data_IF_904217186265
#
_entry.id   IF_904217186265
#
_cell.length_a   1.000
_cell.length_b   1.000
_cell.length_c   1.000
_cell.angle_alpha   90.00
_cell.angle_beta   90.00
_cell.angle_gamma   90.00
#
_symmetry.space_group_name_H-M   'P 1'
#
loop_
_entity.id
_entity.type
_entity.pdbx_description
1 polymer ?
#
# COMPACT_ATOMS: atom_id res chain seq x y z
N UNK A 1 -3.01 10.68 27.31
CA UNK A 1 -4.27 11.00 26.40
C UNK A 1 -3.97 12.50 26.72
N UNK A 2 -3.55 13.19 27.91
CA UNK A 2 -3.65 14.77 27.86
C UNK A 2 -2.81 15.07 27.66
N UNK A 3 -1.62 14.79 26.90
CA UNK A 3 -0.61 15.68 27.18
C UNK A 3 -0.18 15.51 24.93
N UNK A 4 -0.77 14.82 24.57
CA UNK A 4 -0.65 15.16 23.21
C UNK A 4 -1.40 15.92 22.63
N UNK A 5 -2.86 16.53 22.79
CA UNK A 5 -3.79 17.47 22.53
C UNK A 5 -3.70 18.85 22.61
N UNK A 6 -2.40 19.17 23.64
CA UNK A 6 -1.68 20.43 23.88
C UNK A 6 -0.72 20.79 23.36
N UNK A 7 -0.18 19.77 22.42
CA UNK A 7 1.10 20.15 21.25
C UNK A 7 0.54 20.70 19.84
N UNK A 8 -0.50 19.36 19.98
CA UNK A 8 -1.32 19.92 18.53
C UNK A 8 -1.94 21.33 18.11
N UNK A 9 -2.81 21.66 19.48
CA UNK A 9 -3.47 23.27 20.14
C UNK A 9 -2.29 24.05 19.74
N UNK A 10 -1.24 23.55 20.21
CA UNK A 10 -0.04 25.17 20.22
C UNK A 10 1.06 25.22 18.86
N UNK A 11 0.73 24.08 18.49
CA UNK A 11 1.55 24.46 16.23
C UNK A 11 0.06 24.85 15.78
N UNK A 12 -0.80 24.90 15.90
CA UNK A 12 -2.23 25.34 15.26
C UNK A 12 -1.86 27.05 15.56
N UNK A 13 -2.13 27.27 16.69
CA UNK A 13 -1.64 28.19 17.53
C UNK A 13 -0.90 29.49 16.56
N UNK A 14 0.54 28.53 16.44
CA UNK A 14 1.69 29.34 15.54
C UNK A 14 1.53 29.66 14.59
N UNK A 15 1.10 28.51 13.97
CA UNK A 15 0.67 28.69 12.46
C UNK A 15 -0.24 29.84 12.23
N UNK A 16 -1.45 30.22 12.56
CA UNK A 16 -2.29 31.09 12.53
C UNK A 16 -1.43 32.54 13.39
N UNK A 17 -0.17 32.60 14.08
CA UNK A 17 0.17 33.90 14.23
C UNK A 17 1.13 34.08 13.40
N UNK A 18 1.71 32.95 12.49
CA UNK A 18 2.81 33.38 11.19
C UNK A 18 1.82 33.75 10.46
N UNK A 19 1.11 33.43 9.68
CA UNK A 19 -0.08 33.59 8.71
C UNK A 19 -0.54 35.20 9.10
N UNK A 20 -0.89 35.65 10.11
CA UNK A 20 -1.74 36.84 10.70
C UNK A 20 -0.01 37.89 10.20
N UNK A 21 1.38 37.26 10.71
CA UNK A 21 2.28 38.48 10.67
C UNK A 21 2.40 38.68 8.87
N UNK A 22 2.48 37.60 8.50
CA UNK A 22 2.18 37.26 6.83
C UNK A 22 1.46 38.43 6.02
N UNK A 23 0.51 38.34 6.88
CA UNK A 23 -0.85 39.11 6.38
C UNK A 23 -1.01 40.73 6.55
N UNK A 24 -0.46 40.90 7.70
CA UNK A 24 0.34 42.52 7.85
C UNK A 24 0.96 43.07 7.38
N UNK A 25 2.44 42.14 7.15
CA UNK A 25 3.64 42.38 6.15
C UNK A 25 3.12 43.08 4.82
N UNK A 26 2.36 42.15 4.08
CA UNK A 26 1.98 42.35 3.00
C UNK A 26 0.81 43.64 2.97
N UNK A 27 0.13 43.99 4.07
CA UNK A 27 -0.47 45.13 3.79
C UNK A 27 -0.44 46.50 3.90
N UNK A 28 0.96 46.20 4.67
CA UNK A 28 1.82 47.53 5.08
C UNK A 28 2.99 47.67 3.51
N UNK A 29 3.32 46.48 3.24
CA UNK A 29 3.56 47.12 1.46
C UNK A 29 2.89 46.87 0.85
N UNK A 30 1.43 46.99 0.72
CA UNK A 30 0.53 47.83 -0.33
C UNK A 30 -0.24 49.17 0.28
N UNK A 31 0.65 49.58 1.61
CA UNK A 31 -0.05 51.18 1.82
C UNK A 31 1.15 52.01 1.66
N UNK A 32 2.49 51.18 1.17
CA UNK A 32 3.38 52.21 1.10
C UNK A 32 4.07 52.41 -0.65
N UNK A 33 2.34 52.10 -1.65
CA UNK A 33 2.74 52.36 -2.76
C UNK A 33 2.08 53.03 -3.62
N UNK A 34 1.39 53.94 -2.59
CA UNK A 34 0.79 54.85 -3.56
C UNK A 34 0.96 56.81 -3.58
N UNK A 35 2.29 57.04 -4.29
CA UNK A 35 2.06 58.06 -4.30
C UNK A 35 3.27 58.08 -5.79
N UNK A 36 3.63 58.47 -7.03
CA UNK A 36 3.58 59.22 -7.94
C UNK A 36 3.94 58.69 -9.75
N UNK A 37 3.27 59.59 -10.31
CA UNK A 37 3.47 59.87 -11.56
C UNK A 37 3.43 59.43 -12.99
N UNK A 38 2.84 59.32 -13.90
CA UNK A 38 2.26 59.29 -15.74
C UNK A 38 3.63 58.92 -16.19
N UNK A 39 3.48 57.48 -16.37
CA UNK A 39 3.90 57.24 -18.14
C UNK A 39 3.50 56.08 -18.53
N UNK A 40 2.67 56.06 -19.83
CA UNK A 40 2.07 55.38 -20.35
C UNK A 40 2.46 54.06 -21.07
N UNK A 41 3.88 53.76 -21.26
CA UNK A 41 4.67 52.62 -21.49
C UNK A 41 4.87 51.58 -19.92
N UNK A 42 4.68 51.97 -19.23
CA UNK A 42 4.60 51.25 -17.41
C UNK A 42 3.34 50.63 -17.74
N UNK A 43 2.11 50.67 -18.57
CA UNK A 43 0.86 49.62 -18.09
C UNK A 43 0.71 48.45 -18.68
N UNK A 44 1.50 48.35 -20.15
CA UNK A 44 1.85 46.93 -20.84
C UNK A 44 2.69 46.61 -20.13
N UNK A 45 3.60 46.96 -19.41
CA UNK A 45 4.86 46.05 -18.83
C UNK A 45 4.41 45.52 -17.47
N UNK A 46 3.35 46.43 -17.12
CA UNK A 46 2.69 45.70 -15.45
C UNK A 46 1.57 44.84 -16.14
N UNK A 47 0.77 45.19 -16.79
CA UNK A 47 -0.39 43.80 -17.43
C UNK A 47 0.55 42.42 -17.66
N UNK A 48 1.64 42.76 -18.89
CA UNK A 48 2.85 42.01 -19.16
C UNK A 48 3.13 40.39 -17.40
N UNK A 49 3.62 41.25 -16.91
CA UNK A 49 3.84 41.53 -15.61
C UNK A 49 2.93 40.05 -15.03
N UNK A 50 2.07 40.71 -14.73
CA UNK A 50 0.83 40.40 -13.58
C UNK A 50 0.34 39.08 -14.74
N UNK A 51 0.27 39.12 -15.84
CA UNK A 51 -0.15 37.90 -17.02
C UNK A 51 1.18 36.62 -16.55
N UNK A 52 2.15 36.76 -16.59
CA UNK A 52 3.66 35.87 -15.98
C UNK A 52 3.15 35.63 -14.57
N UNK A 53 3.13 36.88 -13.67
CA UNK A 53 2.33 36.06 -12.01
C UNK A 53 1.49 35.45 -12.18
N UNK A 54 0.35 35.14 -13.08
CA UNK A 54 -1.27 34.77 -13.11
C UNK A 54 -0.79 33.18 -14.04
N UNK A 55 -0.15 33.07 -14.29
CA UNK A 55 -0.10 31.66 -15.36
C UNK A 55 1.15 31.41 -14.27
N UNK A 56 2.42 31.45 -13.69
CA UNK A 56 2.86 31.21 -12.36
C UNK A 56 2.18 30.61 -11.30
N UNK A 57 1.51 31.38 -10.48
CA UNK A 57 0.23 30.93 -9.29
C UNK A 57 -0.64 29.79 -9.87
N UNK A 58 -0.91 29.91 -11.58
CA UNK A 58 -1.87 28.50 -11.98
C UNK A 58 -1.33 27.38 -11.77
N UNK A 59 0.03 27.78 -12.44
CA UNK A 59 0.99 26.69 -12.34
C UNK A 59 1.26 25.92 -11.38
N UNK A 60 2.09 26.92 -10.23
CA UNK A 60 2.60 26.55 -8.49
C UNK A 60 0.84 25.93 -8.35
N UNK A 61 -0.20 26.40 -8.52
CA UNK A 61 -1.62 25.83 -7.79
C UNK A 61 -1.57 24.34 -8.56
N UNK A 62 -1.52 23.94 -9.77
CA UNK A 62 -1.80 22.74 -10.77
C UNK A 62 -0.17 21.93 -10.31
N UNK A 63 0.59 21.93 -9.96
CA UNK A 63 1.94 21.33 -9.22
C UNK A 63 1.42 21.09 -8.12
N UNK A 64 0.79 21.73 -7.18
CA UNK A 64 0.62 21.44 -5.35
C UNK A 64 -0.55 20.21 -5.77
N UNK A 65 -1.27 20.34 -6.80
CA UNK A 65 -2.27 19.56 -6.86
C UNK A 65 -2.07 17.75 -7.36
N UNK A 66 -1.54 18.23 -8.00
CA UNK A 66 -0.77 17.02 -8.75
C UNK A 66 0.11 16.11 -7.23
N UNK A 67 1.00 17.21 -6.78
CA UNK A 67 2.00 16.54 -5.69
C UNK A 67 0.99 16.08 -4.96
N UNK A 68 -0.32 16.84 -4.20
CA UNK A 68 -0.92 16.20 -2.98
C UNK A 68 -1.84 14.86 -3.36
N UNK A 69 -2.24 14.94 -4.61
CA UNK A 69 -2.94 13.48 -5.13
C UNK A 69 -1.70 12.41 -4.91
N UNK A 70 -0.52 13.13 -5.47
CA UNK A 70 0.78 11.84 -5.86
C UNK A 70 0.73 11.44 -4.48
N UNK A 71 0.94 12.31 -3.07
CA UNK A 71 1.30 11.94 -1.61
C UNK A 71 0.17 11.52 -1.47
N UNK A 72 -0.68 11.26 -1.28
CA UNK A 72 -2.32 10.54 -0.95
C UNK A 72 -2.05 8.80 -1.70
N UNK A 73 -1.45 8.81 -2.75
CA UNK A 73 -1.28 7.64 -3.23
C UNK A 73 0.11 6.71 -2.58
N UNK A 74 1.12 7.40 -2.97
CA UNK A 74 2.57 6.85 -1.99
C UNK A 74 2.02 6.38 -0.90
N UNK A 75 1.59 7.15 0.07
CA UNK A 75 0.87 6.78 1.40
C UNK A 75 0.55 5.48 1.57
N UNK A 76 -1.09 5.48 0.69
CA UNK A 76 -1.71 4.19 0.19
C UNK A 76 -1.09 3.11 0.06
N UNK A 77 -0.24 2.87 -0.59
CA UNK A 77 1.12 2.11 -1.39
C UNK A 77 1.96 1.80 -0.34
N UNK A 78 2.40 2.97 0.58
CA UNK A 78 3.36 2.46 1.32
C UNK A 78 2.76 1.73 2.68
N UNK A 79 1.49 2.31 2.96
CA UNK A 79 0.56 1.48 3.88
C UNK A 79 0.41 -0.69 3.10
N UNK A 80 0.08 -0.43 2.31
CA UNK A 80 -0.40 -1.37 1.84
C UNK A 80 0.81 -2.12 1.35
N UNK A 81 2.06 -2.17 1.04
CA UNK A 81 3.30 -2.33 1.14
C UNK A 81 4.21 -2.61 2.67
N UNK A 82 3.65 -2.62 3.22
CA UNK A 82 3.88 -2.43 4.83
C UNK A 82 3.28 -3.98 5.23
N UNK A 83 1.72 -3.77 5.14
CA UNK A 83 1.06 -5.08 5.30
C UNK A 83 1.82 -5.96 4.59
N UNK A 84 1.82 -6.11 3.39
CA UNK A 84 2.33 -7.28 2.61
C UNK A 84 3.68 -7.77 3.13
N UNK A 85 4.70 -6.66 3.64
CA UNK A 85 5.69 -7.03 4.26
C UNK A 85 5.66 -7.50 5.73
N UNK A 86 4.47 -7.29 6.32
CA UNK A 86 4.27 -7.94 7.70
C UNK A 86 3.72 -9.09 7.88
N UNK A 87 2.54 -9.40 6.76
CA UNK A 87 2.23 -10.65 6.20
C UNK A 87 3.44 -11.63 5.79
N UNK A 88 4.29 -11.56 4.84
CA UNK A 88 5.23 -12.23 4.27
C UNK A 88 6.36 -12.65 5.31
N UNK A 89 6.45 -11.93 6.43
CA UNK A 89 7.60 -12.37 7.44
C UNK A 89 6.52 -13.57 8.31
N UNK A 90 4.78 -13.78 8.21
CA UNK A 90 4.68 -14.17 8.83
C UNK A 90 4.08 -15.37 8.55
N UNK A 91 4.09 -15.52 7.63
CA UNK A 91 3.73 -16.96 6.34
C UNK A 91 4.51 -18.27 6.63
N UNK A 92 5.36 -18.45 7.52
CA UNK A 92 6.58 -19.46 7.48
C UNK A 92 6.28 -19.98 8.93
N UNK A 93 5.29 -19.06 9.66
CA UNK A 93 4.93 -19.70 10.81
C UNK A 93 3.68 -20.36 10.70
N UNK A 94 2.84 -19.95 10.16
CA UNK A 94 1.50 -20.60 9.39
C UNK A 94 2.03 -22.05 8.34
N UNK A 95 2.71 -21.63 7.46
CA UNK A 95 3.09 -23.36 6.66
C UNK A 95 3.59 -24.32 7.70
N UNK A 96 4.48 -24.14 9.06
CA UNK A 96 4.99 -25.03 9.85
C UNK A 96 3.80 -25.34 11.21
N UNK A 97 2.68 -24.58 10.96
CA UNK A 97 1.56 -24.73 11.83
C UNK A 97 1.12 -26.07 10.73
N UNK A 98 0.36 -25.56 9.71
CA UNK A 98 0.30 -26.86 8.76
C UNK A 98 0.72 -27.56 8.64
N UNK A 99 1.90 -27.96 8.21
CA UNK A 99 2.54 -29.05 8.35
C UNK A 99 2.28 -29.82 9.66
N UNK A 100 3.03 -29.15 10.90
CA UNK A 100 2.61 -29.85 12.11
C UNK A 100 1.68 -30.64 12.04
N UNK A 101 0.51 -30.00 11.64
CA UNK A 101 -1.08 -30.49 11.57
C UNK A 101 -1.36 -31.98 10.64
N UNK A 102 -1.03 -31.90 9.35
CA UNK A 102 -0.73 -32.66 8.46
C UNK A 102 -0.05 -34.12 8.64
N UNK A 103 1.64 -33.65 9.81
CA UNK A 103 2.07 -34.89 10.06
C UNK A 103 1.26 -35.56 11.16
N UNK A 104 0.69 -34.98 12.10
CA UNK A 104 0.00 -35.11 13.57
C UNK A 104 -1.49 -36.60 12.80
N UNK A 105 -1.80 -35.90 11.66
CA UNK A 105 -3.01 -36.54 11.73
C UNK A 105 -2.92 -37.62 10.30
N UNK A 106 -1.10 -37.92 9.78
CA UNK A 106 -0.49 -39.03 9.24
C UNK A 106 -0.48 -39.80 10.44
N UNK A 107 0.18 -39.75 11.66
CA UNK A 107 0.38 -40.58 12.36
C UNK A 107 -0.89 -41.10 13.60
N UNK A 108 -2.37 -40.55 13.00
CA UNK A 108 -3.32 -40.91 13.36
C UNK A 108 -3.50 -40.22 14.89
N UNK A 109 -3.07 -39.19 15.10
CA UNK A 109 -3.00 -38.98 16.66
C UNK A 109 -4.27 -37.66 16.51
N UNK A 110 -5.17 -38.31 17.79
CA UNK A 110 -6.20 -37.32 17.95
C UNK A 110 -6.45 -36.85 19.01
N UNK A 111 -6.84 -35.85 19.22
CA UNK A 111 -7.21 -35.24 20.90
C UNK A 111 -7.53 -33.71 20.86
N UNK A 112 -7.74 -33.13 21.86
CA UNK A 112 -8.05 -31.88 22.14
C UNK A 112 -6.95 -30.65 22.22
N UNK A 113 -5.57 -31.24 21.74
CA UNK A 113 -4.52 -30.61 21.22
C UNK A 113 -4.45 -30.09 19.83
N UNK A 114 -4.89 -31.37 18.79
CA UNK A 114 -5.22 -31.55 17.61
C UNK A 114 -6.49 -30.10 16.93
N UNK A 115 -7.25 -30.52 17.70
CA UNK A 115 -8.79 -29.27 18.05
C UNK A 115 -8.14 -27.99 17.93
N UNK A 116 -7.10 -27.82 19.34
CA UNK A 116 -6.69 -26.69 19.78
C UNK A 116 -5.38 -25.78 18.30
N UNK A 117 -4.79 -26.26 17.91
CA UNK A 117 -4.58 -26.50 16.82
C UNK A 117 -4.76 -25.91 15.62
N UNK A 118 -5.80 -26.24 15.15
CA UNK A 118 -7.41 -26.19 13.90
C UNK A 118 -7.73 -25.08 14.35
N UNK A 119 -8.00 -24.66 15.40
CA UNK A 119 -8.42 -23.35 15.96
C UNK A 119 -7.94 -21.97 16.11
N UNK A 120 -6.57 -22.29 16.04
CA UNK A 120 -5.45 -21.43 15.93
C UNK A 120 -5.15 -21.33 14.01
N UNK A 121 -5.21 -22.27 13.54
CA UNK A 121 -4.53 -21.72 11.99
C UNK A 121 -6.12 -21.33 11.66
N UNK A 122 -7.00 -21.54 11.78
CA UNK A 122 -8.76 -21.40 10.83
C UNK A 122 -8.52 -19.84 12.04
N UNK A 123 -8.32 -19.31 12.69
CA UNK A 123 -8.07 -17.96 13.84
C UNK A 123 -7.35 -16.95 12.52
N UNK A 124 -5.98 -17.44 12.50
CA UNK A 124 -5.01 -16.97 11.72
C UNK A 124 -5.43 -16.51 10.15
N UNK A 125 -5.72 -17.94 9.60
CA UNK A 125 -6.70 -17.70 8.08
C UNK A 125 -7.58 -16.44 8.05
N UNK A 126 -8.29 -16.55 9.30
CA UNK A 126 -9.68 -15.61 9.17
C UNK A 126 -8.36 -14.04 9.51
N UNK A 127 -7.50 -13.92 10.05
CA UNK A 127 -7.53 -12.48 10.45
C UNK A 127 -6.36 -11.96 9.08
N UNK A 128 -6.21 -13.01 8.48
CA UNK A 128 -5.52 -12.93 6.76
C UNK A 128 -6.72 -12.43 6.21
N UNK A 129 -7.89 -13.07 5.67
CA UNK A 129 -8.96 -12.42 5.15
C UNK A 129 -9.26 -11.30 5.50
N UNK A 130 -9.10 -10.75 6.57
CA UNK A 130 -9.83 -9.52 7.48
C UNK A 130 -8.86 -8.42 7.06
N UNK A 131 -7.29 -8.89 6.71
CA UNK A 131 -6.54 -7.71 6.02
C UNK A 131 -6.54 -7.58 4.60
N UNK A 132 -7.60 -8.03 3.88
CA UNK A 132 -7.54 -8.72 2.68
C UNK A 132 -6.53 -9.37 1.93
N UNK A 133 -5.93 -10.34 2.52
CA UNK A 133 -5.32 -11.34 1.55
C UNK A 133 -6.05 -12.58 1.81
N UNK A 134 -5.75 -13.15 0.09
CA UNK A 134 -6.19 -14.45 -0.37
C UNK A 134 -5.02 -15.42 -0.57
N UNK A 135 -5.73 -16.15 -0.22
CA UNK A 135 -4.99 -17.76 -0.68
C UNK A 135 -5.07 -17.86 -2.09
N UNK A 136 -3.51 -18.20 -3.15
CA UNK A 136 -3.77 -18.62 -4.54
C UNK A 136 -4.43 -20.02 -4.28
N UNK A 137 -5.20 -20.31 -5.17
CA UNK A 137 -5.70 -21.58 -5.31
C UNK A 137 -4.85 -22.30 -6.52
N UNK A 138 -4.30 -22.68 -6.42
CA UNK A 138 -3.03 -23.49 -7.84
C UNK A 138 -3.50 -24.96 -7.64
N UNK A 139 -3.81 -25.73 -7.04
CA UNK A 139 -4.03 -27.64 -6.99
C UNK A 139 -5.31 -27.22 -7.79
N UNK A 140 -4.48 -28.52 -9.24
CA UNK A 140 -5.35 -28.64 -10.48
C UNK A 140 -5.30 -27.51 -11.68
N UNK A 141 -5.02 -26.16 -11.21
CA UNK A 141 -5.11 -25.73 -12.27
C UNK A 141 -4.41 -25.30 -13.10
N UNK A 142 -4.10 -24.41 -14.31
CA UNK A 142 -3.25 -24.68 -15.53
C UNK A 142 -1.76 -23.52 -14.37
N UNK A 143 -0.71 -23.87 -14.65
CA UNK A 143 0.10 -23.12 -14.31
C UNK A 143 0.06 -21.83 -14.65
N UNK A 144 0.60 -20.86 -13.64
CA UNK A 144 0.37 -19.27 -14.25
C UNK A 144 1.72 -18.74 -13.52
N UNK A 145 2.89 -18.12 -13.79
CA UNK A 145 3.74 -17.67 -14.35
C UNK A 145 3.53 -16.43 -13.07
N UNK A 146 2.81 -15.79 -13.11
CA UNK A 146 2.03 -14.28 -12.58
C UNK A 146 2.03 -14.68 -11.00
N UNK A 147 1.58 -15.94 -10.39
CA UNK A 147 1.23 -16.73 -9.10
C UNK A 147 1.70 -17.37 -8.85
N UNK A 148 2.28 -18.43 -9.28
CA UNK A 148 3.01 -19.98 -9.04
C UNK A 148 4.53 -19.81 -9.39
N UNK A 149 5.29 -20.23 -8.64
CA UNK A 149 6.83 -20.73 -8.53
C UNK A 149 6.13 -22.35 -8.94
N UNK A 150 7.08 -22.69 -9.98
CA UNK A 150 7.08 -24.58 -10.52
C UNK A 150 8.61 -24.67 -9.88
N UNK A 151 8.46 -25.54 -8.90
CA UNK A 151 9.92 -25.92 -7.93
C UNK A 151 10.45 -27.14 -8.96
N UNK A 152 9.53 -27.72 -9.19
CA UNK A 152 9.29 -29.06 -9.73
C UNK A 152 8.37 -29.74 -11.19
N UNK A 153 8.58 -30.28 -11.21
CA UNK A 153 8.29 -31.22 -12.54
C UNK A 153 8.32 -32.40 -12.55
N UNK A 154 6.99 -33.48 -12.52
CA UNK A 154 6.47 -34.39 -12.78
C UNK A 154 5.81 -34.59 -14.25
N UNK A 155 6.46 -36.07 -14.65
CA UNK A 155 5.74 -36.46 -15.97
C UNK A 155 4.17 -36.97 -15.55
N UNK A 156 3.23 -36.25 -16.79
CA UNK A 156 2.05 -35.98 -16.74
C UNK A 156 1.99 -37.58 -16.80
N UNK A 157 0.71 -38.37 -15.71
CA UNK A 157 0.20 -39.46 -15.75
C UNK A 157 -1.02 -39.62 -16.95
N UNK A 158 -1.31 -40.92 -16.80
CA UNK A 158 -2.37 -41.06 -18.19
C UNK A 158 -4.00 -40.43 -17.98
N UNK A 159 -3.91 -39.43 -18.93
CA UNK A 159 -5.10 -38.85 -18.64
C UNK A 159 -4.86 -37.11 -18.15
N UNK A 160 -4.19 -37.18 -17.49
CA UNK A 160 -3.21 -35.54 -17.05
C UNK A 160 -2.90 -35.03 -18.00
N UNK A 161 -3.47 -33.53 -18.01
CA UNK A 161 -2.99 -32.44 -19.31
C UNK A 161 -1.39 -31.86 -18.33
N UNK A 162 -1.27 -31.51 -19.53
CA UNK A 162 0.60 -30.79 -19.07
C UNK A 162 0.67 -30.07 -18.94
N UNK A 163 1.39 -29.25 -18.23
CA UNK A 163 1.31 -27.76 -17.41
C UNK A 163 0.03 -27.09 -16.63
N UNK A 164 -0.62 -28.57 -15.68
CA UNK A 164 -1.37 -28.38 -14.88
C UNK A 164 -0.44 -28.89 -13.59
N UNK A 165 -0.68 -27.76 -12.55
CA UNK A 165 -0.48 -28.08 -11.18
C UNK A 165 -0.98 -29.37 -10.31
N UNK A 166 -0.18 -30.57 -9.87
CA UNK A 166 0.28 -31.49 -9.78
C UNK A 166 0.06 -31.46 -8.54
N UNK A 167 0.80 -30.93 -7.28
CA UNK A 167 1.14 -30.21 -5.72
C UNK A 167 1.22 -29.25 -5.67
N UNK A 168 0.74 -28.80 -4.25
CA UNK A 168 1.34 -27.66 -3.90
C UNK A 168 2.79 -28.10 -2.79
N UNK A 169 3.23 -27.40 -2.57
CA UNK A 169 4.47 -27.39 -1.05
C UNK A 169 4.21 -26.47 -0.45
N UNK A 170 4.05 -25.16 -1.03
CA UNK A 170 3.56 -23.90 -0.34
C UNK A 170 2.63 -23.25 -0.85
N UNK A 171 1.44 -22.29 -0.05
CA UNK A 171 0.50 -22.26 -0.42
C UNK A 171 1.07 -20.50 -1.13
N UNK A 172 0.06 -20.14 -2.01
CA UNK A 172 0.55 -18.60 -2.48
C UNK A 172 -0.32 -17.77 -1.96
N UNK A 173 -0.18 -16.90 -1.51
CA UNK A 173 -0.91 -15.58 -1.01
C UNK A 173 -0.74 -14.15 -1.93
N UNK A 174 -2.00 -13.27 -1.52
CA UNK A 174 -1.52 -12.27 -2.59
C UNK A 174 -2.55 -11.17 -1.88
N UNK A 175 -2.84 -9.85 -2.25
CA UNK A 175 -3.54 -8.69 -1.53
C UNK A 175 -4.00 -8.05 -2.84
N UNK A 176 -4.84 -7.94 -3.49
CA UNK A 176 -5.74 -7.50 -4.40
C UNK A 176 -4.88 -8.29 -5.44
N UNK A 177 -4.64 -7.20 -6.47
CA UNK A 177 -3.62 -7.67 -7.76
C UNK A 177 -2.35 -7.81 -7.26
N UNK A 178 -1.82 -7.36 -6.01
CA UNK A 178 -0.13 -8.05 -5.59
C UNK A 178 0.20 -9.21 -5.19
N UNK A 179 1.05 -10.03 -5.39
CA UNK A 179 1.67 -11.13 -4.70
C UNK A 179 2.27 -10.92 -3.81
N UNK A 180 1.93 -11.54 -2.15
CA UNK A 180 2.85 -11.39 -1.46
C UNK A 180 3.89 -12.26 -1.82
N UNK A 181 3.70 -13.49 -1.79
CA UNK A 181 3.91 -14.78 -2.10
C UNK A 181 3.36 -16.04 -3.15
N UNK A 182 4.45 -16.12 -4.15
CA UNK A 182 4.31 -17.26 -5.03
C UNK A 182 3.86 -18.85 -5.07
N UNK A 183 2.39 -19.23 -5.16
CA UNK A 183 2.44 -20.58 -4.65
C UNK A 183 3.30 -21.57 -5.08
N UNK A 184 4.05 -22.27 -4.35
CA UNK A 184 5.60 -23.22 -4.64
C UNK A 184 4.42 -24.25 -5.25
N UNK A 185 4.79 -24.75 -6.27
CA UNK A 185 3.96 -25.97 -7.24
C UNK A 185 5.10 -26.69 -7.42
N UNK A 186 4.56 -28.14 -7.81
CA UNK A 186 4.69 -29.47 -9.04
C UNK A 186 3.75 -29.19 -10.08
N UNK A 187 4.35 -29.22 -11.77
CA UNK A 187 3.73 -28.97 -12.16
C UNK A 187 3.77 -30.08 -13.42
N UNK A 188 2.75 -30.64 -13.97
CA UNK A 188 3.08 -31.85 -15.10
C UNK A 188 3.72 -31.10 -16.35
N UNK A 189 5.09 -32.18 -16.78
CA UNK A 189 5.68 -31.94 -18.68
C UNK A 189 5.05 -32.76 -19.21
#
# INVERSE_FOLDING_TARGET
MKTENKKDIKKEELEKEEIKETEEEIREAEEHSAEDDYSEPEEEEKKSKEDEYLALAQRIQADFDNYRKRNISVRADALSDGKCEAVKAFLPVMDNLERALETEKNNGTTGSLMDGLELVLKQMTKVLTDLGVEEIDALGKAFDPECHNAVMKVAAGEGQEKGVVAAVFAKGYKIGNKVIRYAMVQVTD
#
